data_IF_316925656034
#
_entry.id   IF_316925656034
#
_cell.length_a   1.000
_cell.length_b   1.000
_cell.length_c   1.000
_cell.angle_alpha   90.00
_cell.angle_beta   90.00
_cell.angle_gamma   90.00
#
_symmetry.space_group_name_H-M   'P 1'
#
loop_
_entity.id
_entity.type
_entity.pdbx_description
1 polymer ?
#
# COMPACT_ATOMS: atom_id res chain seq x y z
N UNK A 1 -36.92 7.14 -38.07
CA UNK A 1 -36.66 7.88 -37.26
C UNK A 1 -35.28 7.50 -36.43
N UNK A 2 -33.82 7.74 -37.09
CA UNK A 2 -32.62 7.21 -36.90
C UNK A 2 -32.02 7.41 -35.74
N UNK A 3 -31.18 6.67 -35.16
CA UNK A 3 -30.23 6.91 -33.84
C UNK A 3 -29.12 7.28 -34.80
N UNK A 4 -28.71 7.86 -34.22
CA UNK A 4 -27.01 8.30 -34.79
C UNK A 4 -25.96 7.70 -33.63
N UNK A 5 -25.51 6.71 -34.24
CA UNK A 5 -24.28 6.29 -33.05
C UNK A 5 -22.83 6.75 -33.34
N UNK A 6 -22.42 7.74 -32.80
CA UNK A 6 -21.27 8.53 -32.82
C UNK A 6 -20.25 7.05 -32.41
N UNK A 7 -19.70 6.64 -33.46
CA UNK A 7 -18.23 5.69 -33.18
C UNK A 7 -16.98 6.21 -33.51
N UNK A 8 -16.63 7.27 -32.27
CA UNK A 8 -15.09 8.08 -32.04
C UNK A 8 -13.73 6.95 -32.12
N UNK A 9 -13.41 6.78 -33.85
CA UNK A 9 -12.15 6.25 -33.96
C UNK A 9 -11.05 6.95 -33.57
N UNK A 10 -10.58 6.63 -31.96
CA UNK A 10 -9.24 6.82 -31.89
C UNK A 10 -7.62 6.37 -32.73
N UNK A 11 -7.31 7.44 -33.42
CA UNK A 11 -6.08 7.58 -34.63
C UNK A 11 -5.33 6.86 -33.77
N UNK A 12 -4.53 6.04 -33.62
CA UNK A 12 -2.87 5.65 -32.89
C UNK A 12 -1.75 6.77 -33.52
N UNK A 13 -2.21 8.13 -32.72
CA UNK A 13 -0.75 9.25 -32.69
C UNK A 13 -0.94 9.80 -31.59
N UNK A 14 -0.57 9.52 -30.03
CA UNK A 14 -0.30 10.05 -28.83
C UNK A 14 1.49 9.39 -28.50
N UNK A 15 1.92 10.09 -29.24
CA UNK A 15 3.31 10.11 -28.77
C UNK A 15 4.29 11.17 -29.53
N UNK A 16 3.50 12.29 -29.00
CA UNK A 16 4.33 13.44 -29.37
C UNK A 16 4.27 14.53 -27.73
N UNK A 17 3.70 14.37 -26.62
CA UNK A 17 3.96 15.25 -25.40
C UNK A 17 4.73 15.61 -24.72
N UNK A 18 5.76 14.36 -24.48
CA UNK A 18 6.94 14.60 -23.75
C UNK A 18 7.81 15.10 -24.62
N UNK A 19 8.49 15.82 -25.48
CA UNK A 19 9.22 16.99 -26.15
C UNK A 19 8.65 18.50 -27.07
N UNK A 20 7.35 18.96 -26.08
CA UNK A 20 7.15 20.25 -26.37
C UNK A 20 7.38 21.54 -25.54
N UNK A 21 8.15 20.70 -24.26
CA UNK A 21 8.23 21.58 -23.00
C UNK A 21 9.92 22.61 -23.58
N UNK A 22 10.25 22.43 -24.14
CA UNK A 22 11.62 23.22 -24.35
C UNK A 22 11.80 24.44 -24.84
N UNK A 23 10.68 25.09 -25.12
CA UNK A 23 10.68 26.05 -25.73
C UNK A 23 9.81 27.50 -24.87
N UNK A 24 10.20 27.69 -23.42
CA UNK A 24 10.01 28.93 -22.57
C UNK A 24 11.05 29.69 -22.56
N UNK A 25 10.71 31.09 -22.63
CA UNK A 25 11.34 32.27 -22.96
C UNK A 25 11.51 32.62 -21.29
N UNK A 26 12.58 32.24 -20.79
CA UNK A 26 12.65 32.62 -19.03
C UNK A 26 13.41 34.04 -18.60
N UNK A 27 12.32 34.69 -17.91
CA UNK A 27 12.16 36.11 -17.68
C UNK A 27 11.73 35.33 -16.09
N UNK A 28 12.35 35.61 -15.20
CA UNK A 28 12.50 35.49 -14.00
C UNK A 28 11.98 36.58 -13.26
N UNK A 29 10.92 36.87 -12.24
CA UNK A 29 10.43 37.55 -11.01
C UNK A 29 10.17 36.17 -9.94
N UNK A 30 11.03 36.00 -9.41
CA UNK A 30 10.83 35.21 -8.19
C UNK A 30 10.35 36.48 -7.37
N UNK A 31 8.81 35.47 -7.01
CA UNK A 31 8.27 36.09 -5.45
C UNK A 31 8.11 34.96 -4.73
N UNK A 32 8.46 34.79 -3.49
CA UNK A 32 8.60 33.59 -2.79
C UNK A 32 7.15 33.42 -2.28
N UNK A 33 6.28 32.79 -2.64
CA UNK A 33 4.94 32.34 -2.14
C UNK A 33 4.88 31.18 -1.30
N UNK A 34 5.05 31.47 0.04
CA UNK A 34 4.84 29.93 0.65
C UNK A 34 3.40 29.56 0.37
N UNK A 35 3.62 28.63 -0.51
CA UNK A 35 2.17 27.68 -0.73
C UNK A 35 2.26 26.65 0.83
N UNK A 36 1.04 27.09 1.58
CA UNK A 36 0.72 26.18 2.48
C UNK A 36 -0.38 25.37 1.71
N UNK A 37 0.34 24.47 1.26
CA UNK A 37 -0.16 22.79 0.49
C UNK A 37 -0.21 21.73 1.91
N UNK A 38 -1.16 21.58 2.44
CA UNK A 38 -1.52 20.31 3.33
C UNK A 38 -1.13 19.30 2.55
N UNK A 39 -0.61 19.04 1.45
CA UNK A 39 -0.46 17.69 0.76
C UNK A 39 0.49 17.09 1.47
N UNK A 40 1.07 16.36 1.88
CA UNK A 40 1.99 15.47 2.48
C UNK A 40 2.17 14.39 1.73
N UNK A 41 3.18 14.59 0.51
CA UNK A 41 3.59 13.65 0.34
C UNK A 41 4.49 12.16 0.45
N UNK A 42 4.13 12.64 2.27
CA UNK A 42 4.98 11.41 3.06
C UNK A 42 4.84 10.10 3.35
N UNK A 43 3.31 10.12 2.97
CA UNK A 43 2.15 9.20 3.41
C UNK A 43 3.10 7.57 2.76
N UNK A 44 3.50 7.93 1.60
CA UNK A 44 3.86 6.71 0.60
C UNK A 44 5.44 6.62 0.97
N UNK A 45 6.06 6.96 2.02
CA UNK A 45 7.75 7.43 2.15
C UNK A 45 8.48 8.31 1.15
N UNK A 46 7.34 8.99 0.38
CA UNK A 46 8.69 9.66 -0.69
C UNK A 46 8.31 10.87 -0.35
N UNK A 47 9.57 11.15 0.48
CA UNK A 47 10.03 12.93 1.05
C UNK A 47 10.63 13.37 -0.35
N UNK A 48 9.60 14.94 -0.68
CA UNK A 48 10.52 15.64 -2.09
C UNK A 48 12.07 16.06 -1.03
N UNK A 49 12.63 15.57 -1.96
CA UNK A 49 14.01 15.70 -1.44
C UNK A 49 14.53 17.07 -1.47
N UNK A 50 14.50 18.07 -0.72
CA UNK A 50 15.66 19.42 -0.79
C UNK A 50 17.27 18.47 0.16
N UNK A 51 17.63 18.04 -1.56
CA UNK A 51 18.77 17.30 -0.86
C UNK A 51 19.26 15.80 -1.63
N UNK A 52 18.31 15.58 -2.51
CA UNK A 52 18.15 14.32 -3.39
C UNK A 52 19.78 14.28 -3.63
N UNK A 53 20.30 12.73 -4.25
CA UNK A 53 21.60 12.38 -4.77
C UNK A 53 22.15 13.39 -6.02
N UNK A 54 20.86 14.13 -6.73
CA UNK A 54 20.86 14.32 -7.88
C UNK A 54 21.09 16.54 -7.59
N UNK A 55 20.74 16.57 -6.54
CA UNK A 55 20.78 17.62 -6.07
C UNK A 55 19.81 18.44 -6.75
N UNK A 56 20.49 19.97 -6.60
CA UNK A 56 19.64 20.73 -7.97
C UNK A 56 19.64 20.69 -9.92
N UNK A 57 20.66 19.66 -10.09
CA UNK A 57 20.64 19.14 -11.21
C UNK A 57 21.29 20.45 -12.28
N UNK A 58 21.85 21.12 -11.64
CA UNK A 58 22.63 22.24 -12.46
C UNK A 58 21.52 23.01 -12.52
N UNK A 59 20.16 23.47 -11.54
CA UNK A 59 18.86 24.33 -11.61
C UNK A 59 18.56 24.17 -12.39
N UNK A 60 17.81 22.38 -12.98
CA UNK A 60 17.17 22.42 -13.37
C UNK A 60 15.61 21.95 -12.56
N UNK A 61 16.18 21.62 -11.68
CA UNK A 61 15.27 20.63 -10.17
C UNK A 61 14.43 22.57 -10.08
N UNK A 62 15.14 23.49 -9.49
CA UNK A 62 14.16 24.90 -9.23
C UNK A 62 13.66 25.48 -10.42
N UNK A 63 14.38 25.21 -12.02
CA UNK A 63 13.39 25.67 -12.77
C UNK A 63 12.37 24.33 -13.06
N UNK A 64 12.29 23.68 -12.69
CA UNK A 64 10.96 23.08 -13.21
C UNK A 64 9.80 22.79 -11.83
N UNK A 65 10.49 23.50 -10.73
CA UNK A 65 9.29 24.02 -9.37
C UNK A 65 9.04 25.12 -9.50
N UNK A 66 9.31 26.17 -10.15
CA UNK A 66 9.40 27.09 -10.73
C UNK A 66 8.03 27.24 -11.87
N UNK A 67 8.43 26.36 -12.75
CA UNK A 67 7.25 25.80 -13.65
C UNK A 67 6.03 25.38 -13.04
N UNK A 68 5.87 24.79 -12.36
CA UNK A 68 4.81 24.23 -11.07
C UNK A 68 4.89 23.12 -11.47
N UNK A 69 6.14 21.77 -11.76
CA UNK A 69 6.37 20.51 -12.42
C UNK A 69 7.73 20.24 -11.11
N UNK A 70 6.83 19.54 -9.96
CA UNK A 70 7.44 19.09 -8.76
C UNK A 70 8.04 17.40 -9.19
N UNK A 71 8.34 16.80 -8.81
CA UNK A 71 8.70 15.26 -8.96
C UNK A 71 9.65 14.44 -7.90
N UNK A 72 9.50 13.77 -7.53
CA UNK A 72 10.49 12.57 -6.48
C UNK A 72 10.82 11.23 -7.58
N UNK A 73 11.88 10.94 -7.18
CA UNK A 73 12.46 9.93 -8.01
C UNK A 73 13.24 8.54 -6.66
N UNK A 74 12.85 7.79 -6.37
CA UNK A 74 13.20 7.05 -5.47
C UNK A 74 13.44 5.63 -5.68
N UNK A 75 14.81 5.53 -4.89
CA UNK A 75 14.60 3.74 -5.12
C UNK A 75 14.82 2.89 -3.92
N UNK A 76 14.60 1.97 -3.80
CA UNK A 76 14.47 1.28 -2.50
C UNK A 76 14.71 -0.66 -3.13
N UNK A 77 15.39 -0.93 -2.13
CA UNK A 77 15.38 -2.50 -2.35
C UNK A 77 15.54 -3.06 -1.05
N UNK A 78 15.18 -4.17 -1.00
CA UNK A 78 15.27 -4.98 0.19
C UNK A 78 15.84 -6.66 0.37
N UNK A 79 16.50 -7.02 1.17
CA UNK A 79 16.95 -8.20 0.91
C UNK A 79 16.32 -8.82 2.13
N UNK A 80 16.11 -10.02 2.30
CA UNK A 80 15.67 -10.92 3.36
C UNK A 80 16.27 -12.11 3.24
N UNK A 81 16.29 -13.06 4.33
CA UNK A 81 17.61 -14.10 4.13
C UNK A 81 17.04 -14.85 5.72
N UNK A 82 16.78 -16.11 4.83
CA UNK A 82 15.99 -16.80 6.13
C UNK A 82 17.22 -17.81 7.62
N UNK A 83 17.34 -17.14 8.19
CA UNK A 83 18.73 -17.69 9.14
C UNK A 83 18.10 -18.51 9.86
N UNK A 84 16.94 -19.21 10.55
CA UNK A 84 16.35 -20.01 10.93
C UNK A 84 15.13 -20.75 10.56
N UNK A 85 14.59 -21.73 10.86
CA UNK A 85 13.06 -22.60 11.03
C UNK A 85 12.78 -22.45 9.54
N UNK A 86 11.11 -22.46 9.28
CA UNK A 86 10.52 -22.23 8.37
C UNK A 86 10.27 -23.48 7.65
N UNK A 87 9.58 -23.52 6.89
CA UNK A 87 9.05 -24.41 6.30
C UNK A 87 9.92 -25.59 5.39
N UNK A 88 10.70 -24.50 4.39
CA UNK A 88 12.04 -25.25 3.89
C UNK A 88 13.49 -24.53 4.21
N UNK A 89 14.64 -25.20 4.73
CA UNK A 89 15.29 -24.84 5.58
C UNK A 89 16.71 -24.24 4.91
N UNK A 90 16.30 -24.13 3.49
CA UNK A 90 17.49 -23.46 2.22
C UNK A 90 17.80 -22.34 2.76
N UNK A 91 18.77 -21.98 2.66
CA UNK A 91 19.80 -20.55 3.75
C UNK A 91 20.04 -19.71 1.91
N UNK A 92 19.19 -19.40 1.56
CA UNK A 92 19.40 -18.33 0.63
C UNK A 92 18.64 -17.20 0.49
N UNK A 93 19.26 -15.68 -0.14
CA UNK A 93 18.42 -14.53 0.29
C UNK A 93 17.91 -14.11 -1.14
N UNK A 94 16.42 -13.74 -0.18
CA UNK A 94 15.16 -13.08 -1.50
C UNK A 94 16.13 -11.31 -1.61
N UNK A 95 15.77 -10.76 -3.04
CA UNK A 95 15.81 -9.87 -3.12
C UNK A 95 14.90 -9.10 -3.88
N UNK A 96 14.30 -8.04 -3.28
CA UNK A 96 13.47 -7.28 -4.21
C UNK A 96 14.04 -5.73 -4.43
N UNK A 97 13.68 -4.88 -5.19
CA UNK A 97 13.42 -3.69 -5.78
C UNK A 97 12.45 -2.79 -6.31
N UNK A 98 12.28 -1.71 -6.24
CA UNK A 98 11.83 -0.73 -6.73
C UNK A 98 12.14 0.68 -6.99
N UNK A 99 12.04 1.08 -8.22
CA UNK A 99 12.49 2.32 -8.74
C UNK A 99 11.34 2.78 -8.50
N UNK A 100 10.64 4.08 -8.36
CA UNK A 100 9.40 5.35 -8.30
C UNK A 100 9.79 6.71 -8.90
N UNK A 101 9.27 7.10 -9.61
CA UNK A 101 8.73 8.30 -10.02
C UNK A 101 7.64 9.01 -9.61
N UNK A 102 7.25 9.84 -9.25
CA UNK A 102 6.43 10.39 -8.78
C UNK A 102 6.24 12.01 -8.90
N UNK A 103 5.35 12.62 -9.87
CA UNK A 103 5.06 13.90 -9.93
C UNK A 103 3.80 14.70 -10.11
N UNK A 104 3.81 15.86 -9.71
CA UNK A 104 2.81 16.70 -9.18
C UNK A 104 3.13 17.92 -10.57
N UNK A 105 1.59 18.12 -11.46
CA UNK A 105 1.89 19.40 -11.72
C UNK A 105 0.63 20.36 -12.00
N UNK A 106 1.32 21.16 -11.42
CA UNK A 106 0.04 22.51 -11.01
C UNK A 106 -0.50 23.00 -12.64
N UNK A 107 -1.62 23.19 -12.55
CA UNK A 107 -2.66 23.45 -13.46
C UNK A 107 -2.84 25.02 -13.63
N UNK A 108 -2.80 25.88 -12.02
CA UNK A 108 -3.46 26.76 -12.16
C UNK A 108 -2.86 27.96 -13.21
N UNK A 109 -1.46 27.56 -13.27
CA UNK A 109 -0.56 28.45 -13.91
C UNK A 109 -0.86 28.97 -15.42
N UNK A 110 -1.25 26.90 -16.30
CA UNK A 110 -1.60 27.11 -17.15
C UNK A 110 -3.07 27.22 -17.74
N UNK A 111 -3.66 26.77 -16.92
CA UNK A 111 -5.08 26.83 -17.46
C UNK A 111 -6.04 28.02 -16.70
N UNK A 112 -5.55 28.93 -15.88
CA UNK A 112 -6.32 29.47 -14.71
C UNK A 112 -7.08 29.06 -13.51
N UNK A 113 -7.41 27.31 -13.53
CA UNK A 113 -8.01 26.98 -12.82
C UNK A 113 -7.41 27.12 -11.67
N UNK A 114 -8.21 28.04 -10.53
CA UNK A 114 -7.36 27.81 -8.82
C UNK A 114 -7.19 25.98 -8.41
N UNK A 115 -6.24 25.98 -7.71
CA UNK A 115 -6.45 24.89 -6.87
C UNK A 115 -6.09 23.33 -7.72
N UNK A 116 -5.86 23.45 -8.38
CA UNK A 116 -5.83 22.36 -9.51
C UNK A 116 -4.82 21.53 -10.01
N UNK A 117 -4.40 20.37 -10.38
CA UNK A 117 -3.26 20.00 -10.15
C UNK A 117 -3.61 18.18 -11.07
N UNK A 118 -2.26 17.96 -12.13
CA UNK A 118 -2.04 16.42 -12.68
C UNK A 118 -1.25 15.88 -12.28
N UNK A 119 -1.61 14.15 -11.19
CA UNK A 119 -1.00 13.62 -10.09
C UNK A 119 -0.42 12.57 -10.99
N UNK A 120 1.15 11.55 -10.94
CA UNK A 120 1.43 10.73 -11.67
C UNK A 120 2.34 9.83 -11.10
N UNK A 121 2.61 8.66 -11.24
CA UNK A 121 3.40 7.81 -10.74
C UNK A 121 3.63 6.67 -11.75
N UNK A 122 5.03 6.26 -11.98
CA UNK A 122 5.60 5.40 -12.57
C UNK A 122 6.21 4.23 -11.81
N UNK A 123 6.02 3.25 -12.03
CA UNK A 123 7.15 2.22 -11.00
C UNK A 123 7.35 1.22 -11.70
N UNK A 124 8.63 0.89 -11.68
CA UNK A 124 9.33 0.04 -11.56
C UNK A 124 9.50 -1.10 -10.76
N UNK A 125 9.22 -2.29 -10.73
CA UNK A 125 9.59 -3.19 -9.88
C UNK A 125 10.30 -4.51 -10.42
N UNK A 126 11.44 -5.12 -9.19
CA UNK A 126 12.31 -6.34 -9.59
C UNK A 126 11.83 -7.26 -8.49
N UNK A 127 11.84 -8.06 -8.64
CA UNK A 127 11.69 -9.17 -7.43
C UNK A 127 12.08 -10.84 -8.06
N UNK A 128 12.88 -11.30 -7.10
CA UNK A 128 12.74 -13.04 -7.02
C UNK A 128 12.02 -12.89 -5.42
N UNK A 129 11.03 -13.59 -5.59
CA UNK A 129 10.37 -13.85 -4.33
C UNK A 129 9.63 -15.31 -3.65
N UNK A 130 11.09 -15.63 -3.62
CA UNK A 130 10.58 -17.23 -3.34
C UNK A 130 10.95 -17.83 -1.90
N UNK A 131 11.93 -16.55 -1.28
CA UNK A 131 11.85 -17.26 0.86
C UNK A 131 10.06 -16.85 1.27
N UNK A 132 9.23 -16.15 1.04
CA UNK A 132 7.89 -16.42 1.39
C UNK A 132 7.34 -17.97 0.91
N UNK A 133 7.43 -18.29 -0.19
CA UNK A 133 6.29 -19.15 -0.64
C UNK A 133 7.09 -20.53 -0.54
N UNK A 134 8.21 -20.67 -0.76
CA UNK A 134 9.10 -22.15 -0.62
C UNK A 134 9.75 -22.59 0.83
N UNK A 135 9.99 -21.64 1.37
CA UNK A 135 11.16 -21.59 2.64
C UNK A 135 10.46 -20.93 3.98
N UNK A 136 9.55 -20.61 4.01
CA UNK A 136 9.08 -19.47 5.18
C UNK A 136 7.99 -19.96 5.72
N UNK A 137 6.97 -20.46 4.77
CA UNK A 137 5.53 -20.93 4.00
C UNK A 137 5.77 -22.43 3.45
N UNK A 138 4.69 -22.86 3.91
CA UNK A 138 4.32 -24.35 3.11
C UNK A 138 3.87 -24.07 2.01
N UNK A 139 3.77 -24.19 0.77
CA UNK A 139 3.80 -24.21 -0.63
C UNK A 139 2.23 -24.18 -0.87
N UNK A 140 1.77 -25.10 -0.14
CA UNK A 140 0.59 -25.58 -0.02
C UNK A 140 -0.78 -24.52 0.47
N UNK A 141 -0.21 -23.93 1.53
CA UNK A 141 -0.94 -23.10 2.69
C UNK A 141 -1.21 -21.87 1.41
N UNK A 142 -2.15 -20.61 2.19
CA UNK A 142 -2.45 -19.52 1.85
C UNK A 142 -1.52 -18.40 2.16
N UNK A 143 -1.28 -17.44 1.04
CA UNK A 143 -0.13 -16.51 1.04
C UNK A 143 -0.92 -15.43 2.14
N UNK A 144 -0.44 -15.44 3.43
CA UNK A 144 -1.11 -14.15 4.14
C UNK A 144 0.22 -13.62 4.92
N UNK A 145 1.09 -13.63 4.60
CA UNK A 145 2.24 -13.43 5.23
C UNK A 145 3.58 -12.97 4.57
N UNK A 146 4.38 -11.14 4.17
CA UNK A 146 5.17 -11.00 3.98
C UNK A 146 6.30 -9.97 4.53
N UNK A 147 7.58 -10.82 3.98
CA UNK A 147 8.94 -10.58 4.77
C UNK A 147 9.46 -9.16 4.05
N UNK A 148 9.31 -9.01 3.16
CA UNK A 148 9.17 -7.73 2.68
C UNK A 148 8.23 -6.97 1.56
N UNK A 149 8.67 -4.93 2.03
CA UNK A 149 7.27 -4.77 1.39
C UNK A 149 6.84 -4.60 0.19
N UNK A 150 7.80 -4.24 -0.81
CA UNK A 150 8.23 -3.84 -2.24
C UNK A 150 7.49 -5.39 -2.94
N UNK A 151 6.17 -5.40 -2.72
CA UNK A 151 6.00 -6.75 -3.14
C UNK A 151 4.79 -6.43 -4.29
N UNK A 152 4.70 -7.03 -4.97
CA UNK A 152 3.19 -6.94 -6.00
C UNK A 152 3.08 -6.21 -7.41
N UNK A 153 2.48 -6.11 -8.51
CA UNK A 153 1.85 -5.65 -9.47
C UNK A 153 2.92 -6.47 -10.29
N UNK A 154 3.93 -7.49 -10.14
CA UNK A 154 4.49 -7.67 -11.21
C UNK A 154 5.95 -7.35 -11.32
N UNK A 155 7.43 -8.07 -11.72
CA UNK A 155 8.52 -7.58 -12.24
C UNK A 155 8.40 -6.80 -13.80
N UNK A 156 8.00 -5.52 -13.72
CA UNK A 156 7.61 -4.63 -14.78
C UNK A 156 7.78 -3.29 -14.89
N UNK A 157 7.81 -2.28 -15.69
CA UNK A 157 7.40 -0.67 -15.50
C UNK A 157 5.90 -0.56 -16.01
N UNK A 158 5.35 0.31 -14.67
CA UNK A 158 3.67 -0.09 -14.76
C UNK A 158 3.41 1.28 -14.78
N UNK A 159 2.11 2.24 -14.46
CA UNK A 159 1.74 3.23 -14.10
C UNK A 159 1.41 2.81 -12.88
N UNK A 160 1.66 3.67 -11.85
CA UNK A 160 0.96 3.65 -10.42
C UNK A 160 -0.33 4.16 -10.00
N UNK A 161 -0.38 5.09 -11.37
CA UNK A 161 -1.40 6.15 -10.80
C UNK A 161 -1.45 7.41 -11.73
N UNK A 162 -2.72 7.93 -12.11
CA UNK A 162 -2.67 9.32 -13.20
C UNK A 162 -3.78 9.73 -12.72
N UNK A 163 -3.67 10.55 -12.32
CA UNK A 163 -4.90 11.53 -11.63
C UNK A 163 -5.07 13.07 -11.88
N UNK A 164 -5.82 13.70 -12.21
CA UNK A 164 -6.62 15.37 -11.71
C UNK A 164 -6.95 15.26 -10.41
N UNK A 165 -6.74 16.55 -9.90
CA UNK A 165 -7.24 16.94 -8.25
C UNK A 165 -7.48 18.35 -8.59
N UNK A 166 -8.53 18.62 -7.81
CA UNK A 166 -8.84 20.10 -7.23
C UNK A 166 -9.28 20.32 -5.89
N UNK A 167 -9.30 21.67 -5.28
CA UNK A 167 -9.49 22.08 -4.25
C UNK A 167 -10.87 22.73 -4.33
N UNK A 168 -11.93 22.78 -3.24
CA UNK A 168 -12.67 24.03 -2.99
C UNK A 168 -13.17 24.43 -1.67
N UNK A 169 -14.24 25.41 -1.59
CA UNK A 169 -14.37 26.09 -0.40
C UNK A 169 -13.47 26.61 0.26
N UNK A 170 -12.75 27.29 -0.35
CA UNK A 170 -11.36 28.02 0.55
C UNK A 170 -10.44 26.01 1.21
N UNK A 171 -10.44 25.16 -0.18
CA UNK A 171 -9.45 24.35 0.14
C UNK A 171 -9.93 23.20 1.29
N UNK A 172 -11.24 23.23 1.70
CA UNK A 172 -11.74 22.21 2.57
C UNK A 172 -12.41 21.33 1.86
N UNK A 173 -13.17 21.44 0.50
CA UNK A 173 -13.56 20.11 -0.47
C UNK A 173 -12.26 19.78 -1.25
N UNK A 174 -11.84 18.45 -1.18
CA UNK A 174 -10.43 18.29 -2.00
C UNK A 174 -11.08 17.16 -2.81
N UNK A 175 -10.70 17.29 -4.57
CA UNK A 175 -11.60 16.38 -5.36
C UNK A 175 -10.54 15.51 -6.00
N UNK A 176 -10.97 14.68 -6.02
CA UNK A 176 -9.69 13.51 -7.15
C UNK A 176 -10.05 12.80 -7.90
N UNK A 177 -10.29 12.48 -9.43
CA UNK A 177 -10.33 11.57 -10.15
C UNK A 177 -9.19 11.01 -11.20
N UNK A 178 -9.36 10.00 -11.20
CA UNK A 178 -8.36 9.17 -13.04
C UNK A 178 -7.99 7.88 -12.45
N UNK A 179 -7.20 7.35 -12.35
CA UNK A 179 -6.54 5.88 -12.33
C UNK A 179 -5.49 6.36 -10.87
N UNK A 180 -6.25 5.56 -9.82
CA UNK A 180 -5.96 5.60 -8.86
C UNK A 180 -5.84 4.58 -8.11
N UNK A 181 -5.14 4.37 -6.87
CA UNK A 181 -5.37 3.09 -5.63
C UNK A 181 -6.00 3.78 -4.29
N UNK A 182 -6.11 2.90 -3.54
CA UNK A 182 -7.27 3.45 -2.09
C UNK A 182 -6.28 3.95 -1.47
N UNK A 183 -4.91 3.48 -1.34
CA UNK A 183 -3.79 3.95 -0.06
C UNK A 183 -3.20 5.71 -0.70
N UNK A 184 -3.48 6.03 -1.72
CA UNK A 184 -3.29 7.43 -1.74
C UNK A 184 -4.62 8.53 -0.89
N UNK A 185 -5.09 7.78 -0.22
CA UNK A 185 -6.17 8.74 0.14
C UNK A 185 -6.53 8.41 1.52
N UNK A 186 -6.71 6.60 1.51
CA UNK A 186 -7.40 6.18 2.94
C UNK A 186 -6.40 5.28 3.54
N UNK A 187 -6.38 4.75 4.55
CA UNK A 187 -5.89 3.54 5.60
C UNK A 187 -4.53 4.52 5.89
N UNK A 188 -4.33 6.00 6.10
CA UNK A 188 -2.67 6.45 5.86
C UNK A 188 -2.18 6.93 7.41
N UNK A 189 -2.98 6.05 8.55
CA UNK A 189 -2.92 6.48 9.66
C UNK A 189 -1.08 6.13 10.24
N UNK A 190 -0.65 4.53 9.31
CA UNK A 190 0.61 4.12 9.82
C UNK A 190 1.20 4.12 8.21
N UNK A 191 2.38 4.45 7.88
CA UNK A 191 3.81 4.48 7.24
C UNK A 191 4.31 2.89 7.00
N UNK A 192 4.76 2.77 5.64
CA UNK A 192 5.84 1.79 5.88
C UNK A 192 7.18 1.75 6.19
N UNK A 193 7.43 1.70 7.65
CA UNK A 193 8.50 2.24 8.09
C UNK A 193 9.59 0.41 8.77
N UNK A 194 8.99 -0.44 8.61
CA UNK A 194 9.26 -1.62 8.76
C UNK A 194 9.82 -2.68 7.54
N UNK A 195 10.33 -3.65 7.16
CA UNK A 195 10.57 -4.19 6.03
C UNK A 195 9.62 -5.31 5.59
N UNK A 196 8.85 -5.72 6.98
CA UNK A 196 7.54 -6.74 6.40
C UNK A 196 6.34 -5.87 6.22
N UNK A 197 5.81 -6.43 5.51
CA UNK A 197 4.34 -6.08 4.66
C UNK A 197 3.37 -6.23 5.92
N UNK A 198 3.34 -7.27 6.45
CA UNK A 198 2.33 -7.20 7.52
C UNK A 198 2.15 -5.89 8.45
N UNK A 199 3.49 -5.05 8.45
CA UNK A 199 3.56 -3.82 9.89
C UNK A 199 3.20 -2.75 8.68
N UNK A 200 3.62 -2.63 7.59
CA UNK A 200 3.06 -1.76 6.47
C UNK A 200 1.81 -1.35 6.12
N UNK A 201 1.72 -0.16 7.06
CA UNK A 201 1.10 0.30 6.44
C UNK A 201 -0.67 -0.12 7.61
N UNK A 202 -2.03 0.41 7.32
CA UNK A 202 -3.17 -0.44 7.88
C UNK A 202 -3.73 -1.73 7.03
N UNK A 203 -3.10 -2.62 6.70
CA UNK A 203 -3.21 -3.74 5.31
C UNK A 203 -3.24 -4.79 6.00
N UNK A 204 -3.26 -5.00 7.00
CA UNK A 204 -2.53 -6.92 7.69
C UNK A 204 -4.29 -7.76 7.38
N UNK A 205 -5.49 -6.87 6.84
CA UNK A 205 -6.73 -7.61 6.00
C UNK A 205 -6.54 -7.50 4.96
N UNK A 206 -5.50 -7.69 3.74
CA UNK A 206 -5.62 -7.54 2.81
C UNK A 206 -6.67 -8.55 2.02
N UNK A 207 -8.07 -8.10 2.00
CA UNK A 207 -9.27 -9.04 1.25
C UNK A 207 -8.28 -9.29 -0.33
N UNK A 208 -9.04 -10.53 -0.80
CA UNK A 208 -8.37 -10.59 -2.32
C UNK A 208 -8.92 -9.68 -3.39
N UNK A 209 -9.98 -8.82 -2.71
CA UNK A 209 -10.57 -8.16 -3.86
C UNK A 209 -9.76 -6.60 -3.55
N UNK A 210 -8.82 -6.42 -2.68
CA UNK A 210 -7.89 -5.51 -2.32
C UNK A 210 -7.25 -5.48 -3.18
N UNK A 211 -6.70 -4.44 -3.90
CA UNK A 211 -5.42 -4.11 -4.58
C UNK A 211 -4.87 -2.84 -3.75
N UNK A 212 -3.67 -2.95 -3.78
CA UNK A 212 -2.85 -1.70 -3.00
C UNK A 212 -1.93 -0.96 -4.09
N UNK A 213 -0.97 0.08 -3.96
CA UNK A 213 -0.27 0.63 -5.08
C UNK A 213 0.49 -0.42 -5.53
N UNK A 214 0.95 -1.03 -6.22
CA UNK A 214 1.13 0.04 -7.50
C UNK A 214 0.11 -0.38 -8.47
N UNK A 215 -1.24 -0.96 -8.02
CA UNK A 215 -1.94 -1.48 -9.21
C UNK A 215 -3.37 -0.40 -9.40
N UNK A 216 -3.56 -0.13 -10.24
CA UNK A 216 -4.56 1.48 -10.10
C UNK A 216 -5.85 0.92 -10.80
N UNK A 217 -6.71 1.63 -10.90
CA UNK A 217 -8.37 1.75 -11.09
C UNK A 217 -8.81 3.18 -11.56
N UNK A 218 -9.70 2.66 -12.22
CA UNK A 218 -10.86 4.19 -12.71
C UNK A 218 -11.27 4.21 -10.91
N UNK A 219 -11.70 5.75 -10.75
CA UNK A 219 -11.97 6.25 -9.13
C UNK A 219 -12.31 7.35 -9.11
N UNK A 220 -13.18 7.92 -8.12
CA UNK A 220 -13.21 9.16 -7.48
C UNK A 220 -12.85 9.24 -5.98
N UNK A 221 -12.47 10.12 -5.58
CA UNK A 221 -12.10 10.48 -4.13
C UNK A 221 -12.88 11.74 -3.92
N UNK A 222 -13.83 11.95 -2.43
CA UNK A 222 -13.79 13.28 -1.84
C UNK A 222 -13.30 13.34 -0.75
N UNK A 223 -12.84 14.24 -0.47
CA UNK A 223 -12.41 14.58 1.28
C UNK A 223 -13.35 16.00 1.60
N UNK A 224 -13.37 15.82 3.09
CA UNK A 224 -14.13 17.65 3.71
C UNK A 224 -13.67 17.63 4.77
N UNK A 225 -12.76 18.58 4.48
CA UNK A 225 -12.36 19.07 6.74
C UNK A 225 -13.19 19.54 6.59
N UNK A 226 -14.00 18.67 7.81
CA UNK A 226 -15.26 19.33 9.02
C UNK A 226 -14.32 19.91 10.12
N UNK A 227 -13.28 19.89 10.36
CA UNK A 227 -12.52 20.95 11.23
C UNK A 227 -10.86 21.08 10.83
N UNK A 228 -10.66 21.73 11.21
CA UNK A 228 -8.77 21.66 11.05
C UNK A 228 -7.98 20.92 11.17
N UNK A 229 -8.63 19.84 12.06
CA UNK A 229 -7.93 18.55 12.48
C UNK A 229 -8.70 16.93 12.11
N UNK A 230 -10.12 17.24 11.61
CA UNK A 230 -11.47 16.22 10.97
C UNK A 230 -11.41 16.17 9.68
N UNK A 231 -11.35 14.92 8.93
CA UNK A 231 -11.37 14.78 7.48
C UNK A 231 -12.64 14.02 7.82
N UNK A 232 -13.41 13.97 6.44
CA UNK A 232 -14.69 12.71 6.01
C UNK A 232 -13.84 12.87 4.88
N UNK A 233 -13.72 11.20 4.58
CA UNK A 233 -13.42 10.64 3.46
C UNK A 233 -14.25 9.64 2.87
N UNK A 234 -14.75 10.21 1.53
CA UNK A 234 -15.77 9.04 0.19
C UNK A 234 -15.21 8.94 -1.20
N UNK A 235 -14.77 7.63 -1.30
CA UNK A 235 -14.38 7.05 -2.64
C UNK A 235 -15.42 6.46 -3.58
N UNK A 236 -15.51 6.41 -4.79
CA UNK A 236 -15.90 5.24 -5.61
C UNK A 236 -14.67 4.54 -6.75
N UNK A 237 -13.95 3.31 -6.38
CA UNK A 237 -13.48 2.65 -7.40
C UNK A 237 -13.33 2.11 -8.30
N UNK A 238 -13.27 1.56 -9.45
CA UNK A 238 -13.55 0.04 -10.07
C UNK A 238 -13.35 -0.81 -9.35
N UNK A 239 -13.82 -2.08 -9.80
CA UNK A 239 -12.81 -3.40 -8.85
C UNK A 239 -12.51 -4.10 -10.56
N UNK A 240 -10.96 -3.96 -10.40
CA UNK A 240 -11.01 -4.92 -12.10
C UNK A 240 -9.90 -5.69 -11.55
N UNK A 241 -10.02 -7.24 -11.43
CA UNK A 241 -8.82 -8.18 -11.20
C UNK A 241 -7.86 -8.12 -11.95
N UNK A 242 -7.94 -8.01 -13.45
CA UNK A 242 -7.39 -7.77 -14.54
C UNK A 242 -6.02 -6.39 -14.38
N UNK A 243 -6.11 -5.44 -13.73
CA UNK A 243 -5.50 -4.64 -13.37
C UNK A 243 -3.66 -5.05 -12.64
N UNK A 244 -3.90 -5.95 -12.30
CA UNK A 244 -2.83 -6.08 -11.68
C UNK A 244 -1.80 -7.08 -12.58
N UNK A 245 -2.50 -7.40 -13.43
CA UNK A 245 -1.72 -8.20 -14.51
C UNK A 245 -0.46 -7.29 -15.42
N UNK A 246 0.71 -8.21 -16.29
CA UNK A 246 1.53 -7.07 -17.14
C UNK A 246 0.32 -6.48 -18.36
N UNK A 247 -0.39 -7.14 -19.00
CA UNK A 247 -0.91 -6.75 -19.78
C UNK A 247 -1.40 -5.34 -19.86
N UNK A 248 -1.73 -4.86 -18.05
CA UNK A 248 -2.35 -4.27 -17.94
C UNK A 248 -1.57 -2.97 -17.41
N UNK A 249 -0.12 -2.98 -17.45
CA UNK A 249 0.13 -2.36 -16.88
C UNK A 249 0.64 -0.74 -17.16
N UNK A 250 0.09 -0.65 -18.83
CA UNK A 250 -0.32 1.10 -18.70
C UNK A 250 -1.45 1.08 -19.23
N UNK A 251 -2.79 0.08 -19.02
CA UNK A 251 -3.87 0.00 -19.52
C UNK A 251 -4.59 1.35 -18.65
N UNK A 252 -5.71 2.14 -19.62
CA UNK A 252 -6.52 2.91 -19.44
C UNK A 252 -8.32 2.41 -19.76
N UNK A 253 -8.29 1.33 -20.13
CA UNK A 253 -9.69 0.52 -19.82
C UNK A 253 -10.12 -0.08 -18.77
N UNK A 254 -11.44 -0.13 -19.16
CA UNK A 254 -12.07 -0.54 -17.75
C UNK A 254 -12.52 -1.81 -18.01
N UNK A 255 -12.06 -2.87 -19.05
CA UNK A 255 -12.64 -3.81 -20.05
C UNK A 255 -12.26 -5.06 -18.33
N UNK A 256 -12.74 -5.72 -18.48
CA UNK A 256 -12.39 -7.04 -16.89
C UNK A 256 -13.18 -6.07 -16.34
N UNK A 257 -14.00 -4.88 -15.87
CA UNK A 257 -14.30 -4.71 -14.82
C UNK A 257 -15.83 -5.55 -13.90
N UNK A 258 -15.38 -5.69 -12.54
CA UNK A 258 -16.45 -6.74 -12.38
C UNK A 258 -17.47 -6.31 -11.08
N UNK A 259 -17.24 -4.61 -10.66
CA UNK A 259 -18.10 -3.70 -10.02
C UNK A 259 -17.24 -2.90 -9.46
N UNK A 260 -17.43 -1.98 -8.14
CA UNK A 260 -17.59 -0.83 -7.33
C UNK A 260 -16.72 -1.67 -6.22
N UNK A 261 -15.83 -0.51 -5.64
CA UNK A 261 -15.31 -0.70 -4.15
C UNK A 261 -15.72 0.99 -3.58
N UNK A 262 -16.72 1.14 -2.64
CA UNK A 262 -17.03 2.04 -1.82
C UNK A 262 -16.49 2.59 -0.64
N UNK A 263 -15.08 2.98 -0.44
CA UNK A 263 -14.30 3.04 1.14
C UNK A 263 -15.02 4.77 1.62
N UNK A 264 -15.19 4.52 2.64
CA UNK A 264 -15.38 5.49 3.89
C UNK A 264 -14.02 5.67 4.93
N UNK A 265 -13.78 6.85 5.28
CA UNK A 265 -13.16 7.12 5.99
C UNK A 265 -13.34 8.30 6.97
N UNK A 266 -12.62 8.47 8.20
CA UNK A 266 -13.28 9.35 9.07
C UNK A 266 -11.74 9.45 9.48
N UNK A 267 -11.11 10.55 9.39
CA UNK A 267 -9.27 10.91 9.93
C UNK A 267 -9.35 11.74 10.76
N UNK A 268 -8.61 11.42 11.99
CA UNK A 268 -8.44 12.91 12.84
C UNK A 268 -7.09 12.95 13.29
N UNK A 269 -6.39 14.01 12.69
CA UNK A 269 -5.25 14.59 13.32
C UNK A 269 -5.25 15.54 14.50
N UNK A 270 -4.74 14.90 15.55
CA UNK A 270 -5.06 15.90 16.96
C UNK A 270 -3.50 16.11 16.93
N UNK A 271 -3.15 17.59 17.85
CA UNK A 271 -1.87 18.19 18.39
C UNK A 271 -2.36 17.77 19.98
N UNK A 272 -1.71 16.46 20.29
CA UNK A 272 -2.02 16.36 22.08
C UNK A 272 -1.06 16.75 22.46
N UNK A 273 -1.83 17.92 23.98
CA UNK A 273 -1.07 18.53 24.73
C UNK A 273 -0.28 19.90 24.06
N UNK A 274 -1.08 20.48 22.66
CA UNK A 274 -0.74 21.04 22.11
C UNK A 274 0.80 21.06 21.14
N UNK A 275 1.40 19.85 21.32
CA UNK A 275 2.68 19.80 20.64
C UNK A 275 3.06 18.12 20.52
N UNK A 276 2.36 17.26 20.77
CA UNK A 276 2.11 15.71 20.06
C UNK A 276 1.52 15.32 19.04
N UNK A 277 2.29 15.42 17.49
CA UNK A 277 1.02 14.94 16.84
C UNK A 277 0.54 13.74 16.45
N UNK A 278 -0.85 13.04 16.34
CA UNK A 278 -1.10 12.40 16.28
C UNK A 278 -2.10 12.05 15.05
N UNK A 279 -2.07 10.88 14.37
CA UNK A 279 -3.22 10.53 13.62
C UNK A 279 -3.99 9.17 13.36
N UNK A 280 -5.43 9.39 13.36
CA UNK A 280 -6.13 8.37 13.74
C UNK A 280 -7.70 7.91 13.01
N UNK A 281 -7.67 7.03 12.29
CA UNK A 281 -8.78 6.70 11.27
C UNK A 281 -9.71 5.53 11.57
N UNK A 282 -10.66 5.88 11.59
CA UNK A 282 -11.82 5.15 11.47
C UNK A 282 -12.52 4.69 9.90
N UNK A 283 -12.76 3.54 9.15
CA UNK A 283 -13.03 3.55 7.75
C UNK A 283 -13.42 2.00 7.85
N UNK A 284 -14.93 2.01 6.67
CA UNK A 284 -15.18 1.06 6.33
C UNK A 284 -15.50 0.94 4.86
N UNK A 285 -15.64 -0.03 4.24
CA UNK A 285 -15.58 -0.57 2.82
C UNK A 285 -16.30 -1.51 2.08
N UNK A 286 -16.81 -1.43 1.07
CA UNK A 286 -18.01 -2.61 0.07
C UNK A 286 -17.87 -2.22 -0.73
N UNK A 287 -18.22 -3.41 -1.30
CA UNK A 287 -17.81 -3.95 -2.83
C UNK A 287 -19.21 -4.19 -3.02
N UNK A 288 -19.79 -4.30 -4.59
CA UNK A 288 -20.46 -5.13 -5.40
C UNK A 288 -20.48 -6.20 -6.54
N UNK A 289 -18.85 -6.19 -6.11
CA UNK A 289 -17.85 -6.93 -6.90
C UNK A 289 -18.50 -8.68 -6.57
N UNK A 290 -18.25 -9.49 -7.50
CA UNK A 290 -18.78 -10.88 -6.87
C UNK A 290 -17.42 -11.57 -6.29
N UNK A 291 -18.04 -12.56 -5.16
CA UNK A 291 -17.45 -12.95 -4.42
C UNK A 291 -17.73 -14.44 -3.97
N UNK A 292 -16.92 -15.34 -4.35
CA UNK A 292 -16.70 -16.48 -3.96
C UNK A 292 -17.08 -16.48 -2.43
N UNK A 293 -18.17 -18.08 -2.11
CA UNK A 293 -18.07 -18.41 -0.73
C UNK A 293 -16.80 -19.06 -0.48
N UNK A 294 -16.30 -19.03 0.68
CA UNK A 294 -15.06 -20.11 0.85
C UNK A 294 -15.54 -21.63 1.54
N UNK A 295 -16.46 -21.72 1.50
CA UNK A 295 -17.32 -22.71 2.15
C UNK A 295 -18.35 -23.34 1.61
N UNK A 296 -19.45 -22.48 1.02
CA UNK A 296 -20.88 -23.27 0.52
C UNK A 296 -21.01 -23.12 -1.01
N UNK A 297 -21.54 -24.52 -1.20
CA UNK A 297 -22.15 -24.44 -2.87
C UNK A 297 -23.48 -23.68 -2.90
N UNK A 298 -23.49 -23.60 -4.71
CA UNK A 298 -24.45 -22.69 -4.61
C UNK A 298 -26.02 -23.91 -4.73
N UNK A 299 -26.31 -24.92 -4.47
CA UNK A 299 -27.16 -25.88 -4.05
C UNK A 299 -27.17 -25.86 -2.73
N UNK A 300 -26.33 -25.36 -1.53
CA UNK A 300 -26.11 -25.42 -0.71
C UNK A 300 -25.70 -26.93 0.18
N UNK A 301 -25.30 -27.56 -0.88
CA UNK A 301 -24.16 -28.48 -0.36
C UNK A 301 -22.42 -27.90 0.09
N UNK A 302 -21.48 -28.06 0.40
CA UNK A 302 -19.49 -27.92 0.67
C UNK A 302 -19.64 -27.59 -0.62
N UNK A 303 -19.26 -26.69 -0.66
CA UNK A 303 -18.91 -26.01 -2.47
C UNK A 303 -17.48 -27.12 -2.99
N UNK A 304 -17.17 -27.69 -1.86
CA UNK A 304 -15.95 -28.71 -2.53
C UNK A 304 -16.49 -29.86 -3.44
N UNK A 305 -17.92 -29.34 -3.37
CA UNK A 305 -18.55 -31.44 -3.69
C UNK A 305 -19.80 -30.80 -4.76
N UNK A 306 -20.06 -29.22 -4.46
CA UNK A 306 -21.45 -28.83 -5.48
C UNK A 306 -20.88 -28.78 -6.79
N UNK A 307 -21.89 -29.25 -7.69
CA UNK A 307 -21.47 -29.41 -8.89
C UNK A 307 -21.59 -27.77 -9.83
N UNK A 308 -22.78 -26.98 -9.19
CA UNK A 308 -22.93 -25.71 -9.47
C UNK A 308 -21.78 -25.03 -9.44
N UNK A 309 -20.90 -25.27 -8.17
CA UNK A 309 -19.66 -25.07 -7.70
C UNK A 309 -20.19 -23.98 -6.62
N UNK A 310 -19.35 -23.02 -6.15
CA UNK A 310 -19.31 -22.01 -4.91
C UNK A 310 -20.39 -21.00 -4.98
N UNK A 311 -21.10 -20.67 -4.10
CA UNK A 311 -21.86 -19.57 -3.84
C UNK A 311 -21.47 -17.98 -4.13
N UNK A 312 -21.66 -17.32 -5.10
CA UNK A 312 -21.33 -16.12 -5.44
C UNK A 312 -22.10 -15.23 -4.27
N UNK A 313 -21.16 -14.26 -3.63
CA UNK A 313 -22.21 -12.63 -3.01
C UNK A 313 -21.71 -11.55 -4.04
N UNK A 314 -22.67 -10.61 -4.37
CA UNK A 314 -22.82 -9.26 -4.63
C UNK A 314 -22.33 -8.30 -3.85
N UNK A 315 -21.39 -8.72 -2.55
CA UNK A 315 -21.70 -7.76 -1.45
C UNK A 315 -20.44 -8.20 -0.73
N UNK A 316 -19.46 -7.92 -0.14
CA UNK A 316 -18.45 -7.76 0.77
C UNK A 316 -18.33 -6.52 1.22
N UNK A 317 -17.90 -6.76 2.70
CA UNK A 317 -17.52 -5.44 4.08
C UNK A 317 -15.86 -5.76 4.53
N UNK A 318 -15.24 -4.44 5.04
CA UNK A 318 -14.26 -4.77 5.68
C UNK A 318 -14.12 -3.25 6.52
N UNK A 319 -13.96 -3.61 7.41
CA UNK A 319 -13.95 -2.34 8.76
C UNK A 319 -12.69 -2.35 8.97
N UNK A 320 -11.67 -1.13 9.26
CA UNK A 320 -10.44 -0.87 10.10
C UNK A 320 -10.30 0.01 10.62
N UNK A 321 -9.47 0.49 11.93
CA UNK A 321 -9.20 1.57 12.55
C UNK A 321 -7.06 1.55 12.64
N UNK A 322 -7.25 2.69 12.43
CA UNK A 322 -5.28 2.57 12.97
C UNK A 322 -5.33 4.10 13.75
N UNK A 323 -4.00 3.88 14.22
CA UNK A 323 -3.93 5.15 15.16
C UNK A 323 -1.96 5.45 14.74
N UNK A 324 -1.94 6.57 14.38
CA UNK A 324 0.15 6.69 15.14
C UNK A 324 0.19 7.90 15.96
N UNK A 325 0.33 7.89 17.19
CA UNK A 325 0.20 9.05 17.73
C UNK A 325 1.74 9.17 18.57
N UNK A 326 2.52 10.23 18.43
CA UNK A 326 3.83 10.53 19.17
C UNK A 326 3.32 10.97 20.71
N UNK A 327 4.17 10.29 21.67
CA UNK A 327 4.12 10.40 22.83
C UNK A 327 5.04 10.93 23.69
N UNK A 328 6.36 11.10 23.24
CA UNK A 328 7.06 11.52 23.57
C UNK A 328 7.95 12.72 22.80
N UNK A 329 8.87 13.93 22.99
CA UNK A 329 9.20 15.06 22.52
C UNK A 329 10.76 15.25 23.16
N UNK A 330 11.53 14.87 22.15
CA UNK A 330 13.06 14.60 22.92
C UNK A 330 13.62 16.41 22.54
N UNK A 331 14.18 17.26 23.27
CA UNK A 331 14.88 18.33 23.53
C UNK A 331 14.08 20.04 22.48
N UNK A 332 12.60 19.52 22.88
CA UNK A 332 11.57 20.37 21.97
C UNK A 332 11.30 20.26 20.72
N UNK A 333 12.10 19.44 20.02
CA UNK A 333 12.38 18.96 18.97
C UNK A 333 10.79 18.26 18.57
N UNK A 334 10.13 18.88 17.69
CA UNK A 334 8.92 18.12 17.38
C UNK A 334 9.25 16.58 16.44
N UNK A 335 10.02 16.77 15.60
CA UNK A 335 10.23 15.31 15.32
C UNK A 335 10.63 14.13 15.92
N UNK A 336 11.68 14.52 16.67
CA UNK A 336 12.12 13.82 18.07
C UNK A 336 11.61 13.17 18.65
N UNK A 337 11.17 11.80 19.30
CA UNK A 337 10.87 11.24 20.28
C UNK A 337 10.08 9.96 20.06
N UNK A 338 9.06 9.49 20.72
CA UNK A 338 8.73 8.10 20.55
C UNK A 338 7.33 7.94 20.28
N UNK A 339 6.95 7.37 18.95
CA UNK A 339 5.47 7.13 18.72
C UNK A 339 5.26 5.86 19.04
N UNK A 340 3.67 5.35 19.25
CA UNK A 340 3.04 4.38 19.37
C UNK A 340 1.84 4.14 17.90
N UNK A 341 2.08 3.15 17.23
CA UNK A 341 1.06 2.80 16.32
C UNK A 341 0.29 1.41 16.46
N UNK A 342 -0.84 1.31 16.48
CA UNK A 342 -1.62 -0.08 16.14
C UNK A 342 -2.60 0.25 14.74
N UNK A 343 -2.89 -1.02 14.19
CA UNK A 343 -4.23 -1.04 13.53
C UNK A 343 -5.39 -2.30 13.92
N UNK A 344 -6.46 -2.30 13.50
CA UNK A 344 -6.97 -3.42 13.64
C UNK A 344 -7.90 -3.46 12.66
N UNK A 345 -8.38 -4.68 11.78
CA UNK A 345 -9.10 -4.58 10.58
C UNK A 345 -10.08 -5.71 11.25
N UNK A 346 -10.94 -6.17 10.21
CA UNK A 346 -12.14 -6.70 10.43
C UNK A 346 -13.06 -6.96 9.04
N UNK A 347 -13.24 -8.25 8.19
CA UNK A 347 -13.60 -8.84 6.58
C UNK A 347 -14.52 -9.84 6.66
N UNK A 348 -15.52 -9.60 5.71
CA UNK A 348 -16.65 -10.79 5.98
C UNK A 348 -16.17 -11.64 5.50
N UNK A 349 -15.90 -12.62 6.34
CA UNK A 349 -14.78 -14.24 6.60
C UNK A 349 -15.26 -14.84 5.39
N UNK A 350 -16.73 -14.75 4.81
CA UNK A 350 -17.74 -15.64 4.33
C UNK A 350 -16.68 -15.73 2.49
N UNK A 351 -16.38 -14.46 2.44
CA UNK A 351 -15.55 -14.69 1.23
C UNK A 351 -14.29 -13.73 1.10
N UNK A 352 -13.55 -13.60 2.68
CA UNK A 352 -12.34 -13.44 2.89
C UNK A 352 -11.50 -14.50 3.67
N UNK A 353 -10.07 -14.84 3.34
CA UNK A 353 -9.58 -15.45 3.67
C UNK A 353 -9.24 -15.18 5.12
N UNK A 354 -8.88 -14.26 5.33
CA UNK A 354 -8.24 -13.56 6.54
C UNK A 354 -9.65 -13.09 7.33
N UNK A 355 -9.98 -13.38 8.31
CA UNK A 355 -10.99 -13.07 8.99
C UNK A 355 -11.03 -11.62 10.19
N UNK A 356 -9.80 -11.29 10.40
CA UNK A 356 -8.99 -9.89 11.11
C UNK A 356 -7.66 -10.02 11.33
N UNK A 357 -7.39 -9.22 11.34
CA UNK A 357 -6.18 -8.79 11.96
C UNK A 357 -5.49 -7.35 12.79
N UNK A 358 -4.43 -7.63 13.86
CA UNK A 358 -3.95 -6.82 14.34
C UNK A 358 -2.41 -6.27 14.06
N UNK A 359 -1.69 -5.27 14.78
CA UNK A 359 -0.89 -4.76 14.46
C UNK A 359 -0.66 -3.29 15.73
N UNK A 360 0.82 -3.44 16.02
CA UNK A 360 0.84 -2.93 16.85
C UNK A 360 2.34 -2.47 17.71
N UNK A 361 3.45 -1.13 17.53
CA UNK A 361 4.58 -1.19 17.60
C UNK A 361 4.99 0.13 18.46
N UNK A 362 6.02 0.25 18.48
CA UNK A 362 6.59 1.31 18.90
C UNK A 362 7.83 1.58 17.73
N UNK A 363 7.96 3.26 17.38
CA UNK A 363 8.90 3.70 16.70
C UNK A 363 9.74 5.11 17.58
N UNK A 364 10.77 5.38 17.58
CA UNK A 364 11.89 6.22 17.94
C UNK A 364 12.62 7.00 17.61
N UNK A 365 12.53 8.15 16.86
CA UNK A 365 13.12 9.11 16.23
C UNK A 365 14.20 9.90 17.17
N UNK A 366 15.40 9.76 16.49
CA UNK A 366 16.95 10.48 17.37
C UNK A 366 17.25 10.17 18.55
N UNK A 367 17.28 8.81 18.94
CA UNK A 367 17.37 8.51 20.58
C UNK A 367 18.39 8.85 20.86
N UNK A 368 19.33 8.50 19.57
CA UNK A 368 21.04 8.97 20.36
C UNK A 368 21.21 10.60 19.71
N UNK A 369 21.77 11.41 20.91
CA UNK A 369 21.71 12.76 20.43
C UNK A 369 22.81 13.16 18.74
N UNK A 370 24.16 12.23 19.15
CA UNK A 370 24.78 11.89 17.99
C UNK A 370 24.00 11.40 15.99
N UNK A 371 23.00 10.92 16.89
CA UNK A 371 22.45 10.96 15.80
C UNK A 371 20.65 10.95 15.47
N UNK A 372 20.72 12.18 15.38
CA UNK A 372 19.37 12.96 15.98
C UNK A 372 17.70 12.37 14.82
N UNK A 373 18.55 11.72 13.46
CA UNK A 373 17.36 11.96 12.35
C UNK A 373 17.74 9.97 12.18
N UNK A 374 18.26 9.74 13.43
CA UNK A 374 17.86 7.69 13.37
C UNK A 374 16.66 7.53 13.68
N UNK A 375 15.93 6.06 13.31
CA UNK A 375 15.08 5.62 14.00
C UNK A 375 15.44 4.03 14.25
N UNK A 376 14.37 3.51 15.66
CA UNK A 376 14.16 2.53 15.91
C UNK A 376 13.32 2.05 15.80
N UNK A 377 12.48 1.12 15.80
CA UNK A 377 11.41 0.82 15.71
C UNK A 377 11.21 -1.16 16.32
N UNK A 378 10.16 -1.29 16.68
CA UNK A 378 10.05 -2.80 17.19
C UNK A 378 7.92 -2.85 16.61
N UNK A 379 7.73 -4.07 16.23
CA UNK A 379 6.50 -4.04 15.82
C UNK A 379 6.25 -5.80 15.93
N UNK A 380 4.94 -5.65 16.02
CA UNK A 380 4.15 -7.29 15.86
C UNK A 380 2.99 -7.42 15.63
N UNK A 381 2.52 -8.35 14.01
CA UNK A 381 1.63 -8.30 13.64
C UNK A 381 0.86 -9.63 14.19
N UNK A 382 -0.49 -9.29 13.76
CA UNK A 382 -1.05 -10.87 14.02
C UNK A 382 -2.45 -11.21 13.09
N UNK A 383 -2.66 -12.11 12.30
CA UNK A 383 -3.30 -12.57 11.46
C UNK A 383 -4.12 -13.55 11.77
N UNK A 384 -5.34 -13.51 11.69
CA UNK A 384 -6.48 -14.78 11.66
C UNK A 384 -7.33 -15.25 10.84
N UNK A 385 -7.11 -15.85 10.28
CA UNK A 385 -7.51 -17.10 9.40
C UNK A 385 -9.16 -17.35 9.29
N UNK A 386 -10.38 -17.15 8.18
CA UNK A 386 -11.64 -17.50 7.76
C UNK A 386 -12.01 -18.96 8.57
N UNK A 387 -13.29 -18.96 9.49
CA UNK A 387 -13.53 -20.14 9.77
C UNK A 387 -13.74 -21.04 8.55
N UNK A 388 -14.48 -20.18 7.32
CA UNK A 388 -15.20 -20.95 6.85
C UNK A 388 -13.99 -21.44 5.69
N UNK A 389 -13.12 -20.99 5.74
CA UNK A 389 -11.96 -20.94 4.78
C UNK A 389 -11.48 -22.36 5.28
N UNK A 390 -11.15 -22.51 6.35
CA UNK A 390 -10.39 -23.70 7.77
C UNK A 390 -11.42 -24.86 7.37
N UNK A 391 -12.99 -24.95 7.18
CA UNK A 391 -13.91 -25.79 7.60
C UNK A 391 -13.91 -26.46 6.30
N UNK A 392 -13.82 -25.53 5.14
CA UNK A 392 -13.59 -26.07 3.92
C UNK A 392 -12.63 -27.22 3.16
N UNK A 393 -11.05 -26.65 4.15
CA UNK A 393 -10.41 -27.20 3.72
C UNK A 393 -10.50 -28.87 4.78
N UNK A 394 -10.89 -28.68 5.97
CA UNK A 394 -11.13 -29.56 6.96
C UNK A 394 -11.96 -31.01 6.02
N UNK A 395 -12.89 -30.01 5.18
CA UNK A 395 -13.97 -31.18 4.36
C UNK A 395 -13.20 -32.01 3.58
N UNK A 396 -12.70 -31.12 2.41
CA UNK A 396 -11.66 -31.65 1.47
C UNK A 396 -10.84 -32.34 1.73
N UNK A 397 -10.02 -32.60 3.12
CA UNK A 397 -9.19 -33.78 3.46
C UNK A 397 -9.71 -34.89 4.02
N UNK A 398 -11.22 -34.48 4.49
CA UNK A 398 -12.21 -35.77 5.15
C UNK A 398 -12.46 -36.26 3.56
N UNK A 399 -12.90 -35.98 2.91
CA UNK A 399 -13.41 -36.34 1.38
C UNK A 399 -12.19 -37.45 0.55
N UNK A 400 -11.04 -36.83 0.58
CA UNK A 400 -9.84 -37.41 0.20
C UNK A 400 -9.41 -38.37 0.95
N UNK A 401 -9.61 -38.43 2.23
CA UNK A 401 -9.17 -39.36 3.49
C UNK A 401 -7.93 -39.40 3.70
N UNK A 402 -7.66 -38.22 4.05
CA UNK A 402 -5.79 -37.52 4.39
C UNK A 402 -5.86 -36.50 5.76
N UNK A 403 -5.57 -37.27 6.60
CA UNK A 403 -5.31 -36.58 8.17
C UNK A 403 -3.74 -36.47 8.18
N UNK A 404 -3.06 -37.04 7.86
CA UNK A 404 -1.11 -37.15 7.39
C UNK A 404 -0.91 -35.35 6.81
N UNK A 405 -0.33 -34.89 7.87
CA UNK A 405 -0.07 -33.34 7.29
C UNK A 405 1.06 -33.38 5.93
N UNK A 406 2.32 -34.64 6.39
CA UNK A 406 3.18 -35.43 5.01
C UNK A 406 2.35 -35.82 3.92
N UNK A 407 1.29 -35.76 3.97
CA UNK A 407 0.86 -36.64 2.40
C UNK A 407 0.74 -35.15 1.28
N UNK A 408 0.83 -35.61 0.37
CA UNK A 408 1.01 -34.62 -0.58
C UNK A 408 -0.09 -33.59 -0.71
N UNK A 409 -1.71 -34.71 -1.03
CA UNK A 409 -3.15 -34.51 -1.08
C UNK A 409 -3.54 -33.80 0.11
N UNK A 410 -2.87 -33.28 1.23
CA UNK A 410 -3.34 -33.22 2.61
C UNK A 410 -3.41 -31.37 2.17
N UNK A 411 -4.69 -30.79 2.73
CA UNK A 411 -4.60 -29.56 2.17
C UNK A 411 -4.02 -28.92 4.11
N UNK A 412 -3.21 -28.32 4.13
CA UNK A 412 -3.02 -27.81 5.65
C UNK A 412 -3.88 -26.62 5.97
N UNK A 413 -3.69 -26.90 7.28
CA UNK A 413 -4.80 -26.31 7.68
C UNK A 413 -4.97 -24.93 8.58
N UNK A 414 -4.44 -23.52 8.11
CA UNK A 414 -4.27 -22.13 8.63
C UNK A 414 -4.85 -21.77 9.69
N UNK A 415 -4.62 -21.53 10.68
CA UNK A 415 -5.29 -20.71 11.79
C UNK A 415 -4.57 -19.44 12.14
N UNK A 416 -3.55 -19.09 12.52
CA UNK A 416 -2.97 -17.65 12.59
C UNK A 416 -1.98 -17.63 12.18
N UNK A 417 -1.14 -16.69 11.79
CA UNK A 417 0.28 -16.01 12.16
C UNK A 417 0.32 -15.09 12.92
N UNK A 418 1.88 -14.68 13.34
CA UNK A 418 2.42 -13.74 14.46
C UNK A 418 3.75 -13.56 13.63
N UNK A 419 4.11 -11.88 12.99
CA UNK A 419 4.87 -11.46 13.01
C UNK A 419 5.58 -10.57 13.46
N UNK A 420 6.72 -10.75 14.19
CA UNK A 420 7.36 -9.45 14.52
C UNK A 420 9.09 -9.31 13.84
N UNK A 421 8.64 -7.96 14.07
CA UNK A 421 10.15 -7.38 13.34
C UNK A 421 10.79 -5.92 14.21
N UNK A 422 11.85 -5.66 14.70
CA UNK A 422 12.58 -4.96 14.88
C UNK A 422 14.05 -4.35 13.65
N UNK A 423 13.85 -3.16 13.88
CA UNK A 423 14.81 -2.33 12.96
C UNK A 423 15.38 -1.35 13.23
N UNK A 424 16.47 -1.02 12.83
CA UNK A 424 16.93 0.74 13.22
C UNK A 424 17.79 1.13 11.54
N UNK A 425 17.62 2.07 11.40
CA UNK A 425 17.27 2.88 10.32
C UNK A 425 18.46 3.92 10.52
N UNK A 426 19.60 3.53 9.90
CA UNK A 426 20.69 4.99 9.33
C UNK A 426 20.12 5.72 8.80
N UNK A 427 20.17 7.31 9.02
CA UNK A 427 20.09 8.18 7.97
C UNK A 427 21.53 8.29 7.87
N UNK A 428 22.04 7.79 6.73
CA UNK A 428 23.67 7.84 6.37
C UNK A 428 23.81 9.26 6.14
N UNK A 429 22.99 9.98 5.15
CA UNK A 429 22.83 11.14 4.44
C UNK A 429 21.45 11.27 3.81
N UNK A 430 21.30 12.48 3.52
CA UNK A 430 19.77 12.94 3.67
C UNK A 430 19.18 12.42 2.80
N UNK A 431 20.16 11.76 1.64
CA UNK A 431 19.45 11.21 0.49
C UNK A 431 19.86 9.47 0.40
N UNK A 432 20.78 8.84 1.42
CA UNK A 432 20.81 7.35 1.42
C UNK A 432 20.53 6.99 2.83
N UNK A 433 19.73 6.04 3.35
CA UNK A 433 19.09 5.48 4.33
C UNK A 433 19.73 3.79 4.22
N UNK A 434 20.00 3.39 5.22
CA UNK A 434 20.17 2.11 5.13
C UNK A 434 19.47 1.24 6.61
N UNK A 435 18.73 0.43 6.75
CA UNK A 435 17.98 -0.33 7.75
C UNK A 435 18.19 -1.99 7.47
N UNK A 436 18.81 -2.31 8.90
CA UNK A 436 18.73 -3.54 8.86
C UNK A 436 18.30 -4.00 9.80
N UNK A 437 17.18 -5.48 9.40
CA UNK A 437 16.18 -5.65 10.60
C UNK A 437 16.44 -7.06 10.84
N UNK A 438 15.66 -7.33 12.23
CA UNK A 438 15.14 -8.87 12.50
C UNK A 438 14.09 -9.28 12.80
N UNK A 439 13.42 -10.01 11.59
CA UNK A 439 12.14 -10.92 12.09
C UNK A 439 12.26 -12.28 12.74
N UNK A 440 10.63 -12.26 13.42
CA UNK A 440 10.20 -13.33 13.92
C UNK A 440 9.42 -13.94 13.43
N UNK A 441 8.86 -15.17 12.99
CA UNK A 441 7.68 -15.75 12.50
C UNK A 441 7.15 -17.12 12.99
N UNK A 442 6.33 -16.63 14.01
CA UNK A 442 5.09 -17.65 14.31
C UNK A 442 4.31 -18.39 13.46
N UNK A 443 4.02 -19.44 13.22
CA UNK A 443 2.81 -20.40 12.37
C UNK A 443 2.90 -19.36 10.93
N UNK A 444 3.99 -19.34 9.90
CA UNK A 444 3.96 -19.05 8.89
C UNK A 444 2.96 -19.57 7.71
N UNK A 445 2.78 -18.79 7.28
CA UNK A 445 1.48 -19.15 6.42
C UNK A 445 0.18 -19.34 7.30
N UNK A 446 0.15 -19.16 8.68
CA UNK A 446 -1.04 -19.73 9.61
C UNK A 446 -0.80 -21.26 9.99
N UNK A 447 0.28 -21.79 9.58
CA UNK A 447 0.16 -23.33 10.14
C UNK A 447 1.27 -23.81 11.01
N UNK A 448 0.30 -24.81 11.86
CA UNK A 448 1.15 -24.58 13.33
C UNK A 448 2.11 -25.72 12.71
N UNK A 449 2.04 -26.73 11.75
CA UNK A 449 2.82 -27.76 11.87
C UNK A 449 4.35 -27.03 10.54
N UNK A 450 4.22 -25.74 10.61
CA UNK A 450 5.64 -24.90 9.82
C UNK A 450 6.49 -24.26 11.39
N UNK A 451 7.55 -24.63 11.32
CA UNK A 451 8.56 -24.13 12.33
C UNK A 451 8.99 -22.70 12.36
N UNK A 452 9.20 -21.95 13.37
CA UNK A 452 9.01 -20.82 13.58
C UNK A 452 10.26 -20.38 12.93
N UNK A 453 10.18 -19.23 12.39
CA UNK A 453 11.63 -18.77 11.38
C UNK A 453 12.08 -17.71 12.12
N UNK A 454 13.28 -16.94 11.73
CA UNK A 454 14.43 -16.36 12.10
C UNK A 454 14.70 -15.68 10.72
N UNK A 455 14.47 -14.03 10.41
CA UNK A 455 14.56 -14.16 9.14
C UNK A 455 14.95 -12.24 9.21
N UNK A 456 16.65 -12.41 8.45
CA UNK A 456 17.78 -11.08 8.64
C UNK A 456 17.43 -10.01 7.30
N UNK A 457 16.77 -9.24 7.64
CA UNK A 457 16.70 -8.31 6.47
C UNK A 457 17.68 -7.43 6.49
N UNK A 458 17.49 -6.33 5.30
CA UNK A 458 18.31 -5.13 4.95
C UNK A 458 17.41 -4.07 3.78
N UNK A 459 16.52 -3.02 4.33
CA UNK A 459 16.28 -2.45 3.84
C UNK A 459 17.44 -1.09 3.04
N UNK A 460 17.30 -0.68 1.81
CA UNK A 460 18.08 0.75 1.48
C UNK A 460 17.12 1.53 1.21
N UNK A 461 17.45 2.48 1.35
CA UNK A 461 16.60 3.64 0.81
C UNK A 461 17.65 4.73 0.07
N UNK A 462 17.23 5.27 -1.22
CA UNK A 462 17.81 6.34 -2.26
C UNK A 462 16.64 7.39 -2.75
N UNK A 463 17.06 8.40 -2.52
CA UNK A 463 16.13 9.74 -2.95
C UNK A 463 17.22 10.19 -4.11
N UNK A 464 17.05 10.58 -5.25
CA UNK A 464 17.05 11.67 -6.63
C UNK A 464 16.96 12.94 -6.58
#
# INVERSE_FOLDING_TARGET
MGILSLTLKFKKNFIPFLFCIMNVNLTAHAETQKTNAKWDPTVLGFESPQGGLLGDMYGLRPALENAGFHYSLAYVNEIAYNAAGGYNHDKEASYIDQVSLTFTQDLERYTGIPDAAIEGNIVNRNHDSNLRRDRLQDSRALRTDESQESWGGQSITRLGWLTFSRSFDDRKLHWRIGMMNKLQDFDQAIGCDFQTLNLCGGKSANSGWWYNWNSYYWGTVLKYDLTSELTAKIGVMEQNPEMGSRRRAWSLSSDGSKGFLLPMELEWRPMLFGKLPGIYNIGTQFTNSPQADLSEGKSGYPGAIDADGYREYHRSWYFSTAFNQQITQKDDDPQRGMSLFSSLAFSDQRSNYIRYSASSGIRYRGLFDLRPEDWIGAGVSYIKISNHYKGNLNYLNELNNVSDYSNPLYNPIPDHSVTAEVFYRFKITPWFELQPDLQYWYHPGGIKETQAAWVIGLKTSLNF
#
